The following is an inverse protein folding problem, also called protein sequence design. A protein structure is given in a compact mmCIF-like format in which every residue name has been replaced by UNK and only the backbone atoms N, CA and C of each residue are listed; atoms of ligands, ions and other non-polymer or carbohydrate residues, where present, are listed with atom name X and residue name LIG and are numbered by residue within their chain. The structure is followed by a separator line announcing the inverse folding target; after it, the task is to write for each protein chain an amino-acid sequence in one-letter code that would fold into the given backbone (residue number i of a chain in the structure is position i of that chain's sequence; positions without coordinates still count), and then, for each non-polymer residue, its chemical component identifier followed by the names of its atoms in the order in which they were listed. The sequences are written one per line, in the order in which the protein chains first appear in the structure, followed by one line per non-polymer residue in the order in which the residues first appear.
data_IF_327614844850
#
_entry.id   IF_327614844850
#
_cell.length_a   1.000
_cell.length_b   1.000
_cell.length_c   1.000
_cell.angle_alpha   90.00
_cell.angle_beta   90.00
_cell.angle_gamma   90.00
#
_symmetry.space_group_name_H-M   'P 1'
#
loop_
_entity.id
_entity.type
_entity.pdbx_description
1 polymer ?
#
# COMPACT_ATOMS: atom_id res chain seq x y z
N UNK A 1 67.84 19.44 6.19
CA UNK A 1 67.05 20.62 5.81
C UNK A 1 66.27 20.66 4.33
N UNK A 2 65.17 20.39 4.58
CA UNK A 2 64.89 20.65 3.56
C UNK A 2 62.62 20.05 3.53
N UNK A 3 61.71 21.04 4.02
CA UNK A 3 60.84 20.61 4.01
C UNK A 3 59.68 20.83 2.51
N UNK A 4 59.01 19.81 2.22
CA UNK A 4 57.83 19.97 0.63
C UNK A 4 57.05 19.66 1.81
N UNK A 5 56.07 20.84 1.78
CA UNK A 5 54.93 20.99 1.51
C UNK A 5 53.43 19.90 1.51
N UNK A 6 52.70 19.79 3.05
CA UNK A 6 51.53 19.21 2.55
C UNK A 6 50.36 19.65 1.62
N UNK A 7 49.72 19.02 0.63
CA UNK A 7 48.58 19.72 -0.03
C UNK A 7 47.49 18.67 0.27
N UNK A 8 46.53 19.75 0.90
CA UNK A 8 45.52 19.38 1.62
C UNK A 8 44.06 19.22 0.43
N UNK A 9 43.82 17.97 -0.15
CA UNK A 9 43.12 18.07 -1.14
C UNK A 9 41.61 18.11 -0.31
N UNK A 10 40.90 19.22 -0.29
CA UNK A 10 39.50 19.57 0.64
C UNK A 10 38.27 18.74 -0.34
N UNK A 11 37.88 17.44 -0.19
CA UNK A 11 36.94 16.44 -0.50
C UNK A 11 35.31 17.32 -0.14
N UNK A 12 34.95 18.29 -1.16
CA UNK A 12 33.52 18.70 -1.02
C UNK A 12 32.52 17.99 -1.61
N UNK A 13 32.40 16.78 -0.38
CA UNK A 13 30.99 15.71 -0.89
C UNK A 13 30.18 16.50 -0.94
N UNK A 14 29.30 16.86 -1.85
CA UNK A 14 28.19 17.21 -2.51
C UNK A 14 26.88 15.99 -2.00
N UNK A 15 26.50 16.20 -0.64
CA UNK A 15 25.56 15.28 -0.51
C UNK A 15 24.38 15.02 -1.44
N UNK A 16 24.43 14.49 -2.54
CA UNK A 16 23.13 13.97 -3.03
C UNK A 16 22.00 13.73 -1.77
N UNK A 17 20.86 14.89 -1.83
CA UNK A 17 19.64 15.00 -1.60
C UNK A 17 18.96 14.12 -2.55
N UNK A 18 18.81 12.76 -2.68
CA UNK A 18 18.08 11.76 -2.82
C UNK A 18 16.92 11.76 -2.21
N UNK A 19 15.68 12.32 -2.73
CA UNK A 19 14.10 12.54 -2.27
C UNK A 19 14.19 11.11 -1.72
N UNK A 20 14.37 9.79 -1.14
CA UNK A 20 13.77 8.78 -0.76
C UNK A 20 12.28 9.21 -0.52
N UNK A 21 11.31 8.16 -1.73
CA UNK A 21 9.85 7.35 -1.30
C UNK A 21 9.73 7.42 -0.41
N UNK A 22 8.57 8.90 -0.21
CA UNK A 22 7.69 8.58 1.00
C UNK A 22 8.52 7.59 2.23
N UNK A 23 8.85 7.58 3.23
CA UNK A 23 9.26 6.66 4.18
C UNK A 23 8.33 6.49 5.53
N UNK A 24 7.57 5.80 5.13
CA UNK A 24 6.42 5.24 6.42
C UNK A 24 7.23 6.02 7.47
N UNK A 25 6.54 6.96 8.65
CA UNK A 25 7.33 6.79 9.44
C UNK A 25 7.06 5.80 10.97
N UNK A 26 8.10 5.18 11.46
CA UNK A 26 8.67 4.21 12.28
C UNK A 26 7.64 3.17 12.57
N UNK A 27 6.61 3.88 12.98
CA UNK A 27 5.13 3.68 14.19
C UNK A 27 3.95 3.18 13.04
N UNK A 28 3.93 3.51 11.71
CA UNK A 28 2.86 3.28 11.17
C UNK A 28 3.02 2.03 9.92
N UNK A 29 2.74 1.22 10.99
CA UNK A 29 2.09 -0.33 10.78
C UNK A 29 1.07 0.13 9.30
N UNK A 30 0.50 0.53 9.50
CA UNK A 30 -0.73 0.63 8.23
C UNK A 30 -0.07 1.26 6.89
N UNK A 31 0.75 2.14 7.17
CA UNK A 31 1.58 2.55 5.73
C UNK A 31 2.79 1.39 5.45
N UNK A 32 3.45 1.03 6.36
CA UNK A 32 4.31 -0.20 6.10
C UNK A 32 3.85 -1.43 5.33
N UNK A 33 2.21 -1.86 5.60
CA UNK A 33 1.41 -2.77 5.26
C UNK A 33 1.30 -2.20 3.73
N UNK A 34 0.98 -1.26 3.65
CA UNK A 34 0.06 -0.50 1.93
C UNK A 34 1.68 -0.21 1.02
N UNK A 35 2.49 0.11 1.05
CA UNK A 35 3.88 0.18 0.37
C UNK A 35 4.71 -1.33 0.90
N UNK A 36 4.74 -1.86 1.47
CA UNK A 36 5.21 -3.17 1.66
C UNK A 36 6.50 -3.74 2.25
N UNK A 37 6.53 -2.68 3.66
CA UNK A 37 7.72 -2.98 4.30
C UNK A 37 7.49 -3.90 5.43
N UNK A 38 6.26 -3.88 5.28
CA UNK A 38 5.59 -5.05 6.41
C UNK A 38 5.55 -6.32 5.28
N UNK A 39 5.82 -7.32 5.29
CA UNK A 39 5.91 -8.51 4.44
C UNK A 39 4.41 -9.16 4.74
N UNK A 40 3.54 -9.20 3.93
CA UNK A 40 2.29 -10.29 3.77
C UNK A 40 2.14 -11.06 3.36
N UNK A 41 2.10 -12.20 3.65
CA UNK A 41 1.53 -13.15 3.10
C UNK A 41 -0.30 -13.60 2.01
N UNK A 42 0.44 -13.25 0.80
CA UNK A 42 -1.39 -13.40 -0.28
C UNK A 42 -1.43 -14.48 -1.29
N UNK A 43 -2.56 -14.94 -1.46
CA UNK A 43 -2.58 -15.80 -3.14
C UNK A 43 -3.61 -15.13 -3.47
N UNK A 44 -4.15 -15.80 -5.12
CA UNK A 44 -5.02 -15.41 -5.63
C UNK A 44 -6.04 -16.56 -5.28
N UNK A 45 -7.25 -15.72 -5.83
CA UNK A 45 -8.83 -16.35 -5.67
C UNK A 45 -8.23 -17.76 -6.54
N UNK A 46 -8.44 -19.00 -5.79
CA UNK A 46 -8.31 -19.96 -6.93
C UNK A 46 -6.92 -20.55 -7.46
N UNK A 47 -6.09 -20.18 -6.60
CA UNK A 47 -4.67 -20.73 -6.35
C UNK A 47 -3.72 -20.12 -5.07
N UNK A 48 -3.61 -21.26 -4.60
CA UNK A 48 -3.20 -21.33 -3.06
C UNK A 48 -1.83 -20.91 -2.84
N UNK A 49 -1.03 -20.89 -4.00
CA UNK A 49 0.46 -20.40 -3.65
C UNK A 49 0.44 -19.05 -3.22
N UNK A 50 1.54 -18.74 -2.28
CA UNK A 50 2.11 -17.81 -2.19
C UNK A 50 2.60 -16.67 -2.66
N UNK A 51 2.39 -15.67 -3.25
CA UNK A 51 2.88 -14.62 -3.93
C UNK A 51 3.99 -14.09 -3.46
N UNK A 52 5.09 -13.85 -4.43
CA UNK A 52 5.98 -13.27 -3.89
C UNK A 52 5.87 -12.15 -3.28
N UNK A 53 6.89 -11.72 -2.14
CA UNK A 53 6.43 -10.26 -1.49
C UNK A 53 6.93 -8.89 -2.09
N UNK A 54 7.14 -8.86 -3.42
CA UNK A 54 7.35 -7.46 -4.27
C UNK A 54 6.01 -7.95 -4.79
N UNK A 55 5.22 -8.82 -5.23
CA UNK A 55 4.03 -8.56 -6.05
C UNK A 55 2.84 -8.15 -4.93
N UNK A 56 3.07 -8.33 -3.37
CA UNK A 56 2.01 -8.12 -3.33
C UNK A 56 1.77 -7.02 -2.19
N UNK A 57 2.25 -6.07 -2.59
CA UNK A 57 2.42 -4.25 -2.14
C UNK A 57 1.42 -3.55 -2.65
N UNK A 58 0.72 -2.79 -1.69
CA UNK A 58 -0.82 -2.46 -1.90
C UNK A 58 -0.66 -1.61 -2.67
N UNK A 59 -0.15 -0.59 -2.96
CA UNK A 59 0.57 0.48 -3.73
C UNK A 59 0.78 0.28 -4.85
N UNK A 60 1.15 -0.99 -5.04
CA UNK A 60 1.59 -1.59 -6.66
C UNK A 60 0.39 -1.66 -7.83
N UNK A 61 -1.02 -1.39 -7.01
CA UNK A 61 -2.02 -1.59 -7.53
C UNK A 61 -2.91 -0.34 -7.34
N UNK A 62 -2.81 0.13 -6.74
CA UNK A 62 -3.87 0.67 -5.43
C UNK A 62 -3.35 2.57 -5.88
N UNK A 63 -2.10 2.64 -6.20
CA UNK A 63 -1.40 4.29 -6.18
C UNK A 63 -1.26 4.01 -7.88
N UNK A 64 -2.06 5.44 -8.08
CA UNK A 64 -1.70 5.85 -9.82
C UNK A 64 -0.49 6.63 -9.60
N UNK A 65 0.35 6.55 -10.98
CA UNK A 65 1.59 7.52 -11.21
C UNK A 65 0.86 8.72 -12.01
N UNK A 66 1.86 9.93 -11.98
CA UNK A 66 1.78 10.77 -13.20
C UNK A 66 1.42 11.11 -14.15
N UNK A 67 1.61 9.73 -15.20
CA UNK A 67 1.70 9.49 -16.34
C UNK A 67 0.37 7.84 -16.50
N UNK A 68 -0.13 6.90 -15.21
CA UNK A 68 -0.91 6.10 -15.98
C UNK A 68 -2.21 6.43 -14.68
N UNK A 69 -3.17 5.85 -15.06
CA UNK A 69 -4.23 5.59 -14.20
C UNK A 69 -3.76 4.08 -12.83
N UNK A 70 -4.39 4.42 -12.20
CA UNK A 70 -3.85 3.05 -11.54
C UNK A 70 -4.76 1.62 -11.83
N UNK A 71 -4.22 0.34 -11.49
CA UNK A 71 -5.10 -0.37 -11.91
C UNK A 71 -5.92 -1.01 -11.30
N UNK A 72 -6.48 -0.79 -10.31
CA UNK A 72 -7.31 -1.20 -8.82
C UNK A 72 -7.70 0.68 -8.55
N UNK A 73 -9.36 0.25 -8.40
CA UNK A 73 -9.30 1.61 -7.87
C UNK A 73 -8.79 2.12 -6.68
N UNK A 74 -8.25 3.44 -6.41
CA UNK A 74 -7.57 4.06 -5.25
C UNK A 74 -8.29 3.60 -4.12
N UNK A 75 -7.01 3.47 -3.22
CA UNK A 75 -7.60 3.25 -1.86
C UNK A 75 -7.08 4.52 -1.01
N UNK A 76 -8.01 5.61 -1.54
CA UNK A 76 -8.38 6.80 -0.87
C UNK A 76 -9.73 6.96 0.12
N UNK A 77 -9.52 8.15 1.59
CA UNK A 77 -10.86 8.30 2.07
C UNK A 77 -11.93 8.32 1.12
N UNK A 78 -11.87 9.06 0.08
CA UNK A 78 -13.41 9.76 -0.57
C UNK A 78 -13.60 8.47 -1.67
N UNK A 79 -12.72 7.82 -1.88
CA UNK A 79 -13.09 6.00 -2.37
C UNK A 79 -13.88 4.74 -1.30
N UNK A 80 -13.13 5.07 -0.14
CA UNK A 80 -13.36 4.14 0.72
C UNK A 80 -15.05 4.26 1.11
N UNK A 81 -15.35 5.45 1.57
CA UNK A 81 -16.39 6.23 2.65
C UNK A 81 -17.22 6.53 1.40
N UNK A 82 -17.25 6.94 0.01
CA UNK A 82 -18.17 7.29 -0.58
C UNK A 82 -19.36 6.34 -1.00
N UNK A 83 -20.66 7.03 -0.59
CA UNK A 83 -21.55 5.97 -1.67
C UNK A 83 -21.90 5.44 -2.56
N UNK A 84 -21.53 3.97 -2.65
CA UNK A 84 -21.44 3.87 -4.20
C UNK A 84 -23.15 2.49 -4.51
N UNK A 85 -23.52 3.41 -5.22
CA UNK A 85 -24.65 2.44 -5.95
C UNK A 85 -23.82 1.48 -7.41
N UNK A 86 -24.56 -0.02 -7.48
CA UNK A 86 -24.27 -0.83 -8.41
C UNK A 86 -25.15 -1.61 -8.98
N UNK A 87 -25.50 -1.23 -10.72
CA UNK A 87 -26.63 -2.14 -11.08
C UNK A 87 -28.29 -1.78 -10.26
N UNK A 88 -28.43 -0.76 -9.54
CA UNK A 88 -29.34 -0.52 -9.40
C UNK A 88 -29.63 -1.28 -7.89
N UNK A 89 -28.87 -1.89 -7.27
CA UNK A 89 -28.98 -2.62 -5.77
C UNK A 89 -28.58 -1.38 -4.34
N UNK A 90 -28.77 -1.51 -3.49
CA UNK A 90 -28.81 -0.83 -2.42
C UNK A 90 -27.38 -0.38 -2.53
N UNK A 91 -27.09 0.96 -1.52
CA UNK A 91 -26.23 1.46 -1.40
C UNK A 91 -25.36 1.37 -0.35
N UNK A 92 -24.26 1.14 -0.98
CA UNK A 92 -22.94 0.08 -0.07
C UNK A 92 -21.82 1.30 0.24
N UNK A 93 -21.24 1.41 1.15
CA UNK A 93 -19.73 2.13 1.42
C UNK A 93 -18.72 1.04 2.00
N UNK A 94 -18.04 1.55 2.41
CA UNK A 94 -16.56 0.27 3.25
C UNK A 94 -16.81 1.41 4.90
N UNK A 95 -16.67 0.27 5.09
CA UNK A 95 -16.62 0.70 6.72
C UNK A 95 -15.17 -0.60 7.02
N UNK A 96 -14.56 -0.26 7.96
CA UNK A 96 -13.68 -1.47 8.97
C UNK A 96 -13.55 -2.87 8.67
N UNK A 97 -14.78 -2.96 8.73
CA UNK A 97 -15.08 -4.50 9.00
C UNK A 97 -15.53 -4.62 7.69
N UNK A 98 -15.59 -4.42 6.83
CA UNK A 98 -16.03 -4.28 5.34
C UNK A 98 -14.83 -3.95 4.52
N UNK A 99 -13.98 -3.38 4.81
CA UNK A 99 -12.42 -3.29 4.63
C UNK A 99 -12.04 -4.36 4.58
N UNK A 100 -11.60 -5.08 5.78
CA UNK A 100 -10.73 -6.27 6.33
C UNK A 100 -11.26 -7.60 5.29
N UNK A 101 -12.92 -7.40 5.48
CA UNK A 101 -13.19 -8.56 4.28
C UNK A 101 -12.58 -8.34 3.12
N UNK A 102 -13.11 -7.56 2.61
CA UNK A 102 -12.28 -7.38 1.29
C UNK A 102 -10.98 -7.97 1.24
N UNK A 103 -10.14 -7.45 1.84
CA UNK A 103 -8.75 -7.60 2.11
C UNK A 103 -8.07 -9.10 2.29
N UNK A 104 -9.43 -9.76 3.19
CA UNK A 104 -9.02 -10.66 3.56
C UNK A 104 -9.86 -12.20 2.24
N UNK A 105 -11.06 -11.71 1.83
CA UNK A 105 -11.84 -12.78 1.58
C UNK A 105 -12.03 -11.90 -0.01
N UNK A 106 -11.49 -10.99 -0.43
CA UNK A 106 -11.68 -11.28 -1.69
C UNK A 106 -13.53 -10.66 -1.75
N UNK A 107 -14.16 -9.79 -0.61
CA UNK A 107 -15.82 -9.71 -0.94
C UNK A 107 -15.92 -8.07 -0.89
N UNK A 108 -16.36 -7.43 -1.38
CA UNK A 108 -16.42 -6.13 -1.40
C UNK A 108 -17.84 -5.76 -0.59
N UNK A 109 -18.76 -4.74 -0.02
CA UNK A 109 -19.58 -4.37 1.38
C UNK A 109 -20.78 -4.59 0.21
N UNK A 110 -20.86 -4.78 -0.73
CA UNK A 110 -22.00 -5.37 -1.37
C UNK A 110 -22.42 -6.78 -1.78
N UNK A 111 -21.24 -7.52 -1.08
CA UNK A 111 -20.86 -8.81 -1.36
C UNK A 111 -20.82 -9.43 -2.78
N UNK A 112 -20.00 -8.78 -3.17
CA UNK A 112 -19.52 -8.84 -4.97
C UNK A 112 -18.01 -9.25 -4.62
N UNK A 113 -17.98 -10.50 -5.15
CA UNK A 113 -16.32 -10.96 -5.50
C UNK A 113 -15.50 -9.74 -6.03
N UNK A 114 -14.56 -9.52 -5.84
CA UNK A 114 -13.32 -8.82 -6.60
C UNK A 114 -13.02 -9.54 -7.48
N UNK A 115 -11.92 -8.78 -8.15
CA UNK A 115 -11.47 -9.25 -9.65
C UNK A 115 -10.40 -10.42 -8.53
N UNK A 116 -10.26 -11.19 -9.76
CA UNK A 116 -9.48 -12.62 -9.42
C UNK A 116 -7.41 -11.87 -9.38
N UNK A 117 -7.44 -10.95 -9.63
CA UNK A 117 -6.63 -10.25 -9.52
C UNK A 117 -6.14 -9.63 -8.42
N UNK A 118 -6.98 -9.31 -7.85
CA UNK A 118 -6.78 -8.51 -6.48
C UNK A 118 -6.44 -9.99 -4.96
N UNK A 119 -5.38 -9.89 -4.47
CA UNK A 119 -4.99 -11.18 -3.56
C UNK A 119 -6.02 -10.88 -2.57
N UNK A 120 -5.79 -12.23 -2.04
CA UNK A 120 -6.20 -12.26 -0.65
C UNK A 120 -5.31 -12.44 0.36
N UNK A 121 -5.51 -11.56 1.75
CA UNK A 121 -3.86 -11.44 2.69
C UNK A 121 -3.97 -12.47 3.42
N UNK A 122 -3.36 -13.06 4.37
CA UNK A 122 -3.27 -13.15 5.52
C UNK A 122 -3.10 -12.51 6.56
N UNK A 123 -3.52 -11.33 6.96
CA UNK A 123 -3.31 -10.69 7.81
C UNK A 123 -4.91 -10.57 9.12
N UNK A 124 -4.47 -10.39 10.08
CA UNK A 124 -4.21 -10.49 11.46
C UNK A 124 -5.43 -9.29 11.43
N UNK A 125 -6.26 -9.15 12.49
CA UNK A 125 -7.32 -7.87 13.12
C UNK A 125 -6.55 -6.59 13.10
N UNK A 126 -5.78 -6.90 13.81
CA UNK A 126 -5.00 -5.50 14.50
C UNK A 126 -3.68 -4.89 12.87
N UNK A 127 -3.48 -5.90 12.05
CA UNK A 127 -2.45 -5.18 10.98
C UNK A 127 -3.76 -4.51 9.75
N UNK A 128 -4.98 -5.41 9.43
CA UNK A 128 -6.36 -4.88 8.89
C UNK A 128 -6.62 -2.93 9.75
N UNK A 129 -6.59 -3.48 10.73
CA UNK A 129 -6.97 -1.57 11.18
C UNK A 129 -6.27 -0.88 11.08
N UNK A 130 -4.95 -1.35 11.74
CA UNK A 130 -3.81 -0.03 11.16
C UNK A 130 -3.85 0.34 9.07
N UNK A 131 -3.91 -1.00 8.72
CA UNK A 131 -3.78 -0.46 7.03
C UNK A 131 -5.31 0.18 7.04
N UNK A 132 -6.03 0.14 7.67
CA UNK A 132 -7.69 0.98 7.50
C UNK A 132 -7.40 2.66 7.74
N UNK A 133 -7.14 2.91 8.90
CA UNK A 133 -6.83 3.80 9.57
C UNK A 133 -5.74 4.64 8.51
N UNK A 134 -4.87 3.66 8.22
CA UNK A 134 -3.84 4.58 7.29
C UNK A 134 -4.70 5.10 5.88
N UNK A 135 -5.53 4.20 5.00
CA UNK A 135 -5.88 4.31 3.83
C UNK A 135 -7.38 5.37 3.89
N UNK A 136 -7.81 5.52 4.98
CA UNK A 136 -9.13 6.69 5.18
C UNK A 136 -8.69 7.80 5.45
N UNK A 137 -7.24 8.16 6.41
CA UNK A 137 -6.74 9.78 6.44
C UNK A 137 -7.37 10.35 5.53
N UNK A 138 -7.16 11.79 6.16
CA UNK A 138 -7.24 12.95 5.21
C UNK A 138 -6.32 13.18 4.50
#
# INVERSE_FOLDING_TARGET
MTRTTAIGLVLVAVTSLVRAQNACEPASLGCAIFNGQHPMTAHLRDDDRALPSWTTRCVNCHAGTSTAAPFAPPLTRDSLLGATRRRGGPISHYDATAFCRAVKDGIDPAGVLLRKSMPRYRITDAECAALWAFVVRP
#
